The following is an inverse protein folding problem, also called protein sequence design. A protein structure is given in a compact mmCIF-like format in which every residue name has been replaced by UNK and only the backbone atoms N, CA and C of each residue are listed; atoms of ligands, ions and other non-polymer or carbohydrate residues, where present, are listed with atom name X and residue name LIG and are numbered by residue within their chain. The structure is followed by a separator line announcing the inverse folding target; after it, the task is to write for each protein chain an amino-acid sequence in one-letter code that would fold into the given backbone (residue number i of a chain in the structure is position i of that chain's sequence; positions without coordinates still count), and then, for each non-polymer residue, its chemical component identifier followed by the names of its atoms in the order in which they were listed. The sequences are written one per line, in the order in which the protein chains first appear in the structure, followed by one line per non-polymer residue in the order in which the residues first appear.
data_IF_903419904505
#
_entry.id   IF_903419904505
#
_cell.length_a   1.000
_cell.length_b   1.000
_cell.length_c   1.000
_cell.angle_alpha   90.00
_cell.angle_beta   90.00
_cell.angle_gamma   90.00
#
_symmetry.space_group_name_H-M   'P 1'
#
loop_
_entity.id
_entity.type
_entity.pdbx_description
1 polymer ?
#
# COMPACT_ATOMS: atom_id res chain seq x y z
N UNK A 1 -40.42 -3.91 7.67
CA UNK A 1 -39.48 -5.45 7.09
C UNK A 1 -38.47 -5.23 8.18
N UNK A 2 -38.66 -5.76 9.44
CA UNK A 2 -37.78 -5.71 10.36
C UNK A 2 -38.00 -6.51 11.61
N UNK A 3 -38.57 -7.79 10.75
CA UNK A 3 -38.93 -8.78 12.31
C UNK A 3 -38.06 -10.00 12.42
N UNK A 4 -37.38 -10.19 11.63
CA UNK A 4 -36.22 -11.59 11.52
C UNK A 4 -35.20 -11.86 12.47
N UNK A 5 -34.79 -10.26 12.91
CA UNK A 5 -33.51 -10.69 14.09
C UNK A 5 -34.30 -11.14 15.28
N UNK A 6 -35.27 -11.19 15.71
CA UNK A 6 -35.44 -11.92 17.48
C UNK A 6 -36.02 -12.73 16.55
N UNK A 7 -36.60 -13.53 15.63
CA UNK A 7 -37.34 -14.97 15.63
C UNK A 7 -35.62 -15.69 15.62
N UNK A 8 -34.08 -15.58 15.02
CA UNK A 8 -33.06 -16.02 14.84
C UNK A 8 -32.27 -16.38 15.94
N UNK A 9 -32.53 -15.45 17.01
CA UNK A 9 -31.88 -15.50 17.95
C UNK A 9 -31.70 -16.57 18.92
N UNK A 10 -33.16 -17.46 19.15
CA UNK A 10 -32.90 -18.58 20.23
C UNK A 10 -32.37 -20.50 19.44
N UNK A 11 -32.12 -19.44 17.66
CA UNK A 11 -31.65 -21.15 17.22
C UNK A 11 -30.61 -21.09 16.48
N UNK A 12 -29.54 -20.29 16.76
CA UNK A 12 -28.29 -20.33 16.54
C UNK A 12 -27.32 -19.36 17.59
N UNK A 13 -26.70 -19.54 18.11
CA UNK A 13 -25.13 -19.35 18.98
C UNK A 13 -24.77 -18.08 18.25
N UNK A 14 -25.34 -16.99 17.69
CA UNK A 14 -24.79 -15.46 17.38
C UNK A 14 -23.79 -15.26 18.65
N UNK A 15 -22.06 -15.46 18.26
CA UNK A 15 -21.36 -15.07 18.67
C UNK A 15 -21.51 -13.77 18.98
N UNK A 16 -21.23 -13.02 20.87
CA UNK A 16 -21.62 -11.88 21.03
C UNK A 16 -20.43 -10.55 20.44
N UNK A 17 -20.03 -10.94 18.71
CA UNK A 17 -19.11 -9.14 18.38
C UNK A 17 -20.31 -8.26 18.47
N UNK A 18 -19.79 -7.19 19.24
CA UNK A 18 -21.52 -6.25 19.38
C UNK A 18 -20.56 -5.41 18.21
N UNK A 19 -21.04 -4.63 17.29
CA UNK A 19 -20.68 -3.30 16.62
C UNK A 19 -19.51 -2.29 17.16
N UNK A 20 -19.51 -2.44 18.39
CA UNK A 20 -18.65 -1.90 19.62
C UNK A 20 -17.07 -2.15 19.27
N UNK A 21 -17.22 -3.96 19.25
CA UNK A 21 -16.16 -4.63 18.70
C UNK A 21 -15.28 -4.65 17.67
N UNK A 22 -16.35 -4.80 16.54
CA UNK A 22 -15.96 -4.57 14.71
C UNK A 22 -15.11 -3.23 14.93
N UNK A 23 -15.84 -2.04 15.45
CA UNK A 23 -15.54 -0.21 15.39
C UNK A 23 -14.19 -0.46 16.26
N UNK A 24 -13.54 -0.93 17.37
CA UNK A 24 -12.55 -1.03 17.76
C UNK A 24 -11.28 -1.42 17.03
N UNK A 25 -11.91 -2.75 16.17
CA UNK A 25 -10.67 -3.35 15.27
C UNK A 25 -10.76 -2.21 13.91
N UNK A 26 -11.66 -1.85 13.55
CA UNK A 26 -11.74 -0.64 12.26
C UNK A 26 -10.68 0.49 12.83
N UNK A 27 -10.60 0.87 13.84
CA UNK A 27 -10.14 2.34 14.59
C UNK A 27 -9.11 1.44 14.57
N UNK A 28 -8.59 0.61 14.67
CA UNK A 28 -7.03 0.38 15.51
C UNK A 28 -6.03 -0.08 13.68
N UNK A 29 -6.84 -0.83 13.02
CA UNK A 29 -6.52 -0.88 11.64
C UNK A 29 -6.03 0.14 10.60
N UNK A 30 -7.54 1.28 11.20
CA UNK A 30 -6.93 2.79 10.05
C UNK A 30 -5.66 3.50 10.88
N UNK A 31 -5.10 2.88 12.54
CA UNK A 31 -4.36 3.91 13.12
C UNK A 31 -2.88 4.18 12.53
N UNK A 32 -2.74 2.36 11.99
CA UNK A 32 -1.22 1.93 11.44
C UNK A 32 -1.09 2.66 10.24
N UNK A 33 -2.34 2.76 9.13
CA UNK A 33 -2.51 2.46 7.83
C UNK A 33 -2.44 4.67 7.83
N UNK A 34 -2.90 5.20 8.73
CA UNK A 34 -2.98 6.92 8.98
C UNK A 34 -1.42 6.92 9.22
N UNK A 35 -0.96 6.09 10.04
CA UNK A 35 0.33 6.26 10.50
C UNK A 35 1.54 6.18 9.48
N UNK A 36 1.22 5.21 8.94
CA UNK A 36 2.67 4.76 7.92
C UNK A 36 1.87 5.36 6.38
N UNK A 37 0.70 5.64 6.10
CA UNK A 37 0.33 6.57 4.98
C UNK A 37 0.48 8.30 5.46
N UNK A 38 0.25 8.57 6.77
CA UNK A 38 0.44 10.24 6.68
C UNK A 38 -0.91 11.08 6.37
N UNK A 39 -1.80 9.63 6.27
CA UNK A 39 -3.05 10.10 5.88
C UNK A 39 -3.10 10.56 4.36
N UNK A 40 -2.14 10.05 3.42
CA UNK A 40 -2.54 10.44 2.35
C UNK A 40 -3.25 9.33 1.59
N UNK A 41 -4.26 9.72 0.22
CA UNK A 41 -5.08 9.08 -0.57
C UNK A 41 -4.59 8.90 -1.66
N UNK A 42 -4.43 9.60 -2.13
CA UNK A 42 -3.45 9.88 -3.59
C UNK A 42 -2.74 9.11 -4.36
N UNK A 43 -2.82 8.69 -4.87
CA UNK A 43 -2.42 7.42 -5.78
C UNK A 43 -0.55 7.73 -5.90
N UNK A 44 -0.47 8.67 -6.01
CA UNK A 44 1.38 9.66 -6.53
C UNK A 44 2.21 9.17 -5.16
N UNK A 45 1.42 9.56 -4.29
CA UNK A 45 1.85 9.84 -2.50
C UNK A 45 1.71 8.01 -2.18
N UNK A 46 0.90 7.38 -2.58
CA UNK A 46 0.59 6.14 -2.18
C UNK A 46 1.62 5.02 -2.83
N UNK A 47 1.76 5.35 -3.81
CA UNK A 47 2.54 4.63 -4.79
C UNK A 47 4.30 5.22 -4.35
N UNK A 48 4.22 6.15 -3.78
CA UNK A 48 5.33 6.60 -3.70
C UNK A 48 6.12 5.55 -1.95
N UNK A 49 5.04 5.34 -1.56
CA UNK A 49 5.32 4.49 -0.02
C UNK A 49 4.87 3.08 -0.33
N UNK A 50 4.20 2.68 -1.26
CA UNK A 50 3.98 1.24 -1.53
C UNK A 50 5.18 0.70 -2.43
N UNK A 51 6.64 1.62 -2.95
CA UNK A 51 8.15 1.67 -3.30
C UNK A 51 8.77 1.65 -2.13
N UNK A 52 8.56 2.23 -1.16
CA UNK A 52 9.59 2.31 0.01
C UNK A 52 9.60 0.88 0.47
N UNK A 53 8.10 0.35 0.72
CA UNK A 53 7.96 -1.20 1.34
C UNK A 53 8.82 -2.09 0.26
N UNK A 54 8.20 -1.92 -0.94
CA UNK A 54 8.51 -2.73 -2.24
C UNK A 54 10.26 -3.22 -2.14
N UNK A 55 11.16 -1.85 -1.14
CA UNK A 55 12.32 -1.87 -1.29
C UNK A 55 13.24 -2.18 -0.42
N UNK A 56 12.14 -2.41 0.87
CA UNK A 56 12.33 -2.36 2.10
C UNK A 56 13.33 -1.30 2.63
N UNK A 57 12.79 0.20 2.64
CA UNK A 57 13.36 1.54 3.08
C UNK A 57 12.33 1.89 3.59
N UNK A 58 12.17 2.87 4.60
CA UNK A 58 11.52 3.61 5.67
C UNK A 58 10.02 4.58 4.62
N UNK A 59 8.91 3.89 5.31
CA UNK A 59 7.87 4.46 4.27
C UNK A 59 7.61 6.25 4.37
N UNK A 60 7.72 6.73 3.29
CA UNK A 60 8.02 8.00 2.79
C UNK A 60 6.86 8.09 2.28
N UNK A 61 5.99 9.80 2.09
CA UNK A 61 5.11 10.55 0.98
C UNK A 61 5.84 10.69 -0.25
N UNK A 62 7.05 11.24 0.39
CA UNK A 62 7.94 11.91 -0.95
C UNK A 62 9.31 11.41 -0.51
N UNK A 63 10.34 11.71 -1.69
CA UNK A 63 11.41 10.92 -1.93
C UNK A 63 12.33 11.90 -2.30
N UNK A 64 13.41 12.42 -1.50
CA UNK A 64 14.36 13.31 -2.16
C UNK A 64 14.75 12.94 -3.36
N UNK A 65 15.23 13.29 -4.29
CA UNK A 65 16.38 12.99 -5.71
C UNK A 65 17.29 11.97 -5.12
N UNK A 66 18.05 12.19 -4.30
CA UNK A 66 19.17 11.00 -3.44
C UNK A 66 18.12 9.77 -3.20
N UNK A 67 17.30 10.01 -2.25
CA UNK A 67 16.56 8.86 -2.02
C UNK A 67 15.87 8.19 -3.17
N UNK A 68 15.04 8.77 -4.19
CA UNK A 68 15.01 7.87 -5.25
C UNK A 68 15.89 7.21 -5.95
N UNK A 69 17.15 8.23 -6.24
CA UNK A 69 18.21 7.52 -6.62
C UNK A 69 18.65 6.15 -5.94
N UNK A 70 18.72 6.21 -4.29
CA UNK A 70 18.84 4.74 -3.62
C UNK A 70 18.15 4.06 -3.93
N UNK A 71 16.75 4.16 -3.78
CA UNK A 71 15.65 3.38 -4.39
C UNK A 71 15.54 2.27 -5.57
N UNK A 72 15.90 3.18 -6.89
CA UNK A 72 16.47 2.62 -8.39
C UNK A 72 17.90 1.70 -7.92
N UNK A 73 18.74 1.96 -7.60
CA UNK A 73 19.72 1.16 -7.00
C UNK A 73 19.47 -0.19 -6.28
N UNK A 74 18.59 -0.51 -5.44
CA UNK A 74 18.18 -1.35 -4.31
C UNK A 74 17.24 -2.16 -5.13
N UNK A 75 15.85 -1.59 -6.06
CA UNK A 75 16.30 -2.39 -7.23
C UNK A 75 16.42 -3.18 -8.05
N UNK A 76 17.57 -2.66 -8.41
CA UNK A 76 18.93 -3.24 -9.57
C UNK A 76 19.60 -4.25 -8.63
N UNK A 77 19.67 -4.38 -7.26
CA UNK A 77 20.60 -5.00 -6.99
C UNK A 77 19.89 -6.18 -6.27
N UNK A 78 18.83 -6.04 -5.70
CA UNK A 78 18.07 -6.90 -4.83
C UNK A 78 16.34 -7.38 -5.59
N UNK A 79 16.54 -6.43 -6.52
CA UNK A 79 15.21 -6.44 -7.02
C UNK A 79 13.86 -5.72 -6.61
N UNK A 80 12.92 -5.92 -7.20
CA UNK A 80 11.24 -5.50 -6.25
C UNK A 80 10.25 -6.43 -5.94
N UNK A 81 10.28 -5.95 -4.19
CA UNK A 81 9.48 -6.87 -3.74
C UNK A 81 7.72 -6.81 -3.73
N UNK A 82 7.30 -7.79 -4.64
CA UNK A 82 5.96 -7.03 -4.41
C UNK A 82 5.20 -7.59 -3.38
N UNK A 83 5.32 -8.61 -2.39
CA UNK A 83 4.60 -9.54 -1.21
C UNK A 83 4.58 -8.13 -0.14
N UNK A 84 5.52 -7.34 0.16
CA UNK A 84 5.33 -6.58 1.33
C UNK A 84 4.34 -5.87 1.68
N UNK A 85 4.21 -4.84 0.10
CA UNK A 85 3.41 -4.05 0.00
C UNK A 85 1.57 -4.67 -0.31
N UNK A 86 1.27 -5.84 -0.92
CA UNK A 86 0.04 -6.41 -0.37
C UNK A 86 -0.05 -7.12 0.68
N UNK A 87 0.99 -7.52 1.70
CA UNK A 87 1.08 -7.26 3.09
C UNK A 87 0.31 -6.37 3.63
N UNK A 88 1.00 -5.37 3.51
CA UNK A 88 0.56 -4.03 3.95
C UNK A 88 -0.49 -3.41 4.09
N UNK A 89 -1.20 -3.47 2.61
CA UNK A 89 -2.68 -3.34 2.30
C UNK A 89 -3.46 -4.47 3.30
N UNK A 90 -3.54 -5.28 2.85
CA UNK A 90 -4.28 -6.75 3.60
C UNK A 90 -4.35 -6.24 5.17
N UNK A 91 -3.26 -6.07 6.12
CA UNK A 91 -3.27 -5.77 7.57
C UNK A 91 -3.68 -4.58 7.78
N UNK A 92 -3.41 -3.54 7.35
CA UNK A 92 -3.83 -2.11 7.35
C UNK A 92 -4.60 -1.05 6.59
N UNK A 93 -4.67 -0.82 5.63
CA UNK A 93 -5.24 -0.61 4.53
C UNK A 93 -7.34 -0.64 5.09
N UNK A 94 -7.48 0.46 5.19
CA UNK A 94 -9.10 0.34 5.12
C UNK A 94 -10.28 -0.75 4.49
N UNK A 95 -10.83 -1.34 5.41
CA UNK A 95 -11.24 -2.81 4.08
C UNK A 95 -12.09 -2.17 2.79
N UNK A 96 -12.55 -1.82 3.21
CA UNK A 96 -13.29 -1.08 1.61
C UNK A 96 -11.83 -0.55 0.50
N UNK A 97 -10.67 -0.14 0.77
CA UNK A 97 -9.88 0.43 -0.43
C UNK A 97 -8.93 -1.34 -0.41
N UNK A 98 -9.01 -2.35 0.44
CA UNK A 98 -7.91 -3.27 0.14
C UNK A 98 -7.91 -3.66 -1.12
N UNK A 99 -9.18 -4.24 -1.95
CA UNK A 99 -9.37 -4.70 -2.84
C UNK A 99 -8.75 -3.93 -4.34
N UNK A 100 -9.06 -2.42 -3.83
CA UNK A 100 -8.64 -1.88 -5.23
C UNK A 100 -7.49 -1.05 -5.05
N UNK A 101 -6.70 -1.32 -3.99
CA UNK A 101 -5.21 -0.95 -3.85
C UNK A 101 -4.76 -1.99 -4.27
N UNK A 102 -4.97 -3.19 -3.90
CA UNK A 102 -4.55 -4.52 -4.41
C UNK A 102 -4.20 -4.26 -5.84
N UNK A 103 -5.38 -4.26 -6.48
CA UNK A 103 -5.20 -4.01 -7.92
C UNK A 103 -4.54 -3.28 -8.40
N UNK A 104 -4.59 -2.00 -7.81
CA UNK A 104 -3.41 -1.15 -8.34
C UNK A 104 -2.10 -1.44 -8.59
N UNK A 105 -1.67 -1.73 -7.49
CA UNK A 105 -0.68 -2.28 -7.36
C UNK A 105 -0.13 -3.62 -8.06
N UNK A 106 -0.85 -4.60 -8.27
CA UNK A 106 -0.89 -5.91 -9.46
C UNK A 106 -0.27 -5.13 -10.61
N UNK A 107 -1.48 -3.95 -11.11
CA UNK A 107 -1.23 -3.02 -12.49
C UNK A 107 -0.02 -2.90 -12.65
N UNK A 108 0.13 -1.72 -11.61
CA UNK A 108 1.86 -0.88 -11.74
C UNK A 108 2.90 -1.61 -11.58
N UNK A 109 2.88 -2.90 -10.61
CA UNK A 109 4.15 -3.47 -10.40
C UNK A 109 4.66 -3.47 -11.52
N UNK A 110 4.64 -4.43 -12.62
CA UNK A 110 5.74 -4.50 -13.52
C UNK A 110 5.82 -3.56 -14.39
N UNK A 111 4.79 -2.71 -14.42
CA UNK A 111 5.81 -1.48 -14.93
C UNK A 111 6.80 -0.71 -14.39
N UNK A 112 6.86 -0.63 -13.12
CA UNK A 112 7.89 0.26 -12.16
C UNK A 112 8.81 -1.34 -12.28
N UNK A 113 8.91 -2.06 -11.98
CA UNK A 113 10.03 -3.10 -12.19
C UNK A 113 10.50 -2.72 -13.47
N UNK A 114 10.05 -2.79 -14.58
CA UNK A 114 10.37 -2.73 -15.81
C UNK A 114 11.63 -1.39 -16.03
N UNK A 115 10.92 -0.11 -15.51
CA UNK A 115 11.28 1.34 -15.41
C UNK A 115 12.49 1.17 -14.90
N UNK A 116 12.50 0.25 -13.53
CA UNK A 116 13.68 1.04 -12.38
C UNK A 116 14.68 -0.27 -12.76
N UNK A 117 14.28 -1.27 -13.56
CA UNK A 117 15.34 -2.40 -13.86
C UNK A 117 16.32 -2.53 -15.12
N UNK A 118 16.29 -1.61 -15.71
CA UNK A 118 16.48 -1.38 -17.12
C UNK A 118 17.77 -0.98 -16.70
N UNK A 119 19.16 -1.98 -17.26
CA UNK A 119 20.83 -2.19 -17.12
C UNK A 119 21.10 -1.47 -18.38
N UNK A 120 20.34 -0.76 -19.17
CA UNK A 120 20.88 -0.35 -20.20
C UNK A 120 21.10 1.90 -19.62
N UNK A 121 19.95 1.95 -18.73
CA UNK A 121 19.92 3.32 -18.12
C UNK A 121 21.02 3.47 -17.09
N UNK A 122 22.23 3.53 -17.19
CA UNK A 122 23.43 3.33 -16.56
C UNK A 122 23.18 4.94 -15.75
N UNK A 123 22.86 5.75 -16.37
CA UNK A 123 22.73 7.25 -15.95
C UNK A 123 21.25 7.35 -14.51
N UNK A 124 20.63 6.57 -14.75
CA UNK A 124 19.20 6.70 -14.27
C UNK A 124 18.16 7.53 -14.31
N UNK A 125 18.58 7.53 -15.70
CA UNK A 125 17.30 9.32 -16.06
C UNK A 125 16.34 9.08 -16.14
N UNK A 126 16.28 7.33 -17.32
CA UNK A 126 14.52 6.72 -17.68
C UNK A 126 13.71 6.63 -16.15
N UNK A 127 14.98 6.00 -15.77
CA UNK A 127 14.33 5.03 -13.76
C UNK A 127 13.76 6.71 -13.02
N UNK A 128 14.21 7.86 -13.30
CA UNK A 128 14.16 8.83 -12.53
C UNK A 128 13.22 9.59 -13.07
N UNK A 129 13.23 9.68 -14.44
CA UNK A 129 11.51 10.34 -14.98
C UNK A 129 10.24 9.85 -14.69
N UNK A 130 10.82 8.48 -14.75
CA UNK A 130 9.20 7.45 -14.61
C UNK A 130 8.96 7.82 -13.02
N UNK A 131 10.15 7.58 -12.05
CA UNK A 131 9.72 8.11 -10.90
C UNK A 131 9.01 9.71 -10.24
N UNK A 132 9.54 10.30 -11.25
CA UNK A 132 8.73 11.88 -11.28
C UNK A 132 7.42 11.63 -11.71
N UNK A 133 7.39 11.38 -12.45
CA UNK A 133 5.60 11.15 -13.34
C UNK A 133 4.75 10.79 -12.48
N UNK A 134 5.16 9.39 -11.80
CA UNK A 134 4.19 8.42 -10.84
C UNK A 134 4.33 8.37 -9.11
N UNK A 135 5.54 8.68 -8.73
CA UNK A 135 5.72 9.23 -7.47
C UNK A 135 6.17 10.72 -7.58
N UNK A 136 5.84 10.78 -5.66
CA UNK A 136 6.45 12.48 -5.26
C UNK A 136 7.77 12.29 -5.03
N UNK A 137 8.33 12.89 -6.41
CA UNK A 137 9.77 13.32 -5.62
C UNK A 137 10.55 14.81 -5.84
N UNK A 138 10.79 15.33 -4.66
CA UNK A 138 11.41 16.81 -4.46
C UNK A 138 13.01 16.61 -4.53
#
# INVERSE_FOLDING_TARGET
MNRLIPELEPLYYLRDFGPEDASQFDAAVSADWQKITGGKIDDNSLLTIFLCLATDTPPKAALSKVAARNVIRKVRADGLQRQPVLVFIRAFAPYQLQQDLEALWDELFPEVESALSDPSDTALDRALAFLKENCVVR
#
